data_IF_868422888297
#
_entry.id   IF_868422888297
#
_cell.length_a   1.000
_cell.length_b   1.000
_cell.length_c   1.000
_cell.angle_alpha   90.00
_cell.angle_beta   90.00
_cell.angle_gamma   90.00
#
_symmetry.space_group_name_H-M   'P 1'
#
loop_
_entity.id
_entity.type
_entity.pdbx_description
1 polymer ?
#
# COMPACT_ATOMS: atom_id res chain seq x y z
N UNK A 1 -30.87 -14.39 -31.50
CA UNK A 1 -31.03 -13.09 -30.91
C UNK A 1 -29.82 -12.58 -30.37
N UNK A 2 -29.74 -11.92 -30.68
CA UNK A 2 -27.98 -11.17 -30.54
C UNK A 2 -28.37 -10.67 -29.18
N UNK A 3 -26.69 -10.99 -28.50
CA UNK A 3 -25.51 -9.75 -27.33
C UNK A 3 -25.26 -10.37 -26.49
N UNK A 4 -23.71 -10.70 -27.52
CA UNK A 4 -22.68 -10.67 -26.07
C UNK A 4 -21.95 -9.62 -24.88
N UNK A 5 -22.53 -10.14 -23.57
CA UNK A 5 -22.54 -8.93 -22.49
C UNK A 5 -20.97 -9.20 -22.04
N UNK A 6 -20.05 -8.76 -22.86
CA UNK A 6 -18.47 -8.61 -22.44
C UNK A 6 -18.75 -7.06 -21.74
N UNK A 7 -18.49 -6.81 -20.66
CA UNK A 7 -18.03 -5.41 -20.15
C UNK A 7 -18.05 -5.69 -18.12
N UNK A 8 -17.65 -5.17 -17.64
CA UNK A 8 -15.83 -4.69 -17.29
C UNK A 8 -14.43 -5.16 -16.50
N UNK A 9 -13.54 -5.04 -17.16
CA UNK A 9 -12.67 -3.73 -16.96
C UNK A 9 -13.32 -3.24 -15.85
N UNK A 10 -12.77 -3.25 -14.86
CA UNK A 10 -12.08 -2.55 -13.63
C UNK A 10 -10.78 -3.10 -12.87
N UNK A 11 -10.25 -3.41 -13.90
CA UNK A 11 -8.72 -4.08 -13.55
C UNK A 11 -7.63 -2.60 -13.66
N UNK A 12 -8.51 -1.42 -14.30
CA UNK A 12 -7.57 0.11 -14.79
C UNK A 12 -7.11 0.89 -13.46
N UNK A 13 -8.05 1.04 -12.27
CA UNK A 13 -7.50 1.49 -11.39
C UNK A 13 -7.25 1.46 -10.29
N UNK A 14 -6.58 0.41 -9.82
CA UNK A 14 -5.95 -0.82 -9.05
C UNK A 14 -4.36 -0.42 -8.99
N UNK A 15 -3.82 0.72 -8.35
CA UNK A 15 -2.45 0.64 -8.29
C UNK A 15 -1.87 -0.93 -7.76
N UNK A 16 -1.22 -0.95 -8.56
CA UNK A 16 -0.38 -2.81 -8.32
C UNK A 16 0.75 -2.11 -7.10
N UNK A 17 1.22 -3.55 -6.33
CA UNK A 17 2.01 -3.23 -5.40
C UNK A 17 3.34 -2.55 -5.82
N UNK A 18 4.30 -2.37 -6.58
CA UNK A 18 4.76 -2.02 -7.19
C UNK A 18 4.36 -0.09 -7.71
N UNK A 19 3.53 0.09 -7.93
CA UNK A 19 3.17 1.65 -8.14
C UNK A 19 2.70 1.88 -7.08
N UNK A 20 2.29 0.93 -5.99
CA UNK A 20 2.53 1.96 -4.62
C UNK A 20 3.76 2.27 -3.99
N UNK A 21 4.36 0.92 -3.77
CA UNK A 21 5.67 1.34 -3.46
C UNK A 21 7.07 2.37 -4.02
N UNK A 22 6.64 2.75 -5.30
CA UNK A 22 7.32 3.95 -5.89
C UNK A 22 6.95 5.25 -5.09
N UNK A 23 5.76 5.43 -4.45
CA UNK A 23 5.51 6.79 -3.06
C UNK A 23 5.77 6.75 -2.14
N UNK A 24 6.26 5.36 -1.53
CA UNK A 24 7.03 4.80 0.11
C UNK A 24 8.04 5.14 0.13
N UNK A 25 9.13 6.10 1.10
CA UNK A 25 10.22 6.48 1.42
C UNK A 25 10.62 5.05 1.76
N UNK A 26 11.98 4.77 1.60
CA UNK A 26 12.71 3.55 1.95
C UNK A 26 12.73 3.24 3.50
N UNK A 27 12.28 4.44 4.46
CA UNK A 27 12.26 4.03 6.20
C UNK A 27 11.02 2.96 5.90
N UNK A 28 10.05 4.06 5.04
CA UNK A 28 8.94 3.71 5.34
C UNK A 28 8.62 1.90 4.76
N UNK A 29 8.86 1.73 3.91
CA UNK A 29 9.25 0.69 3.14
C UNK A 29 9.72 -0.70 4.41
N UNK A 30 11.03 0.03 5.25
CA UNK A 30 12.09 -1.05 6.10
C UNK A 30 10.24 -0.98 6.68
N UNK A 31 10.10 -0.28 7.40
CA UNK A 31 8.78 -0.28 8.64
C UNK A 31 7.79 -1.33 8.58
N UNK A 32 7.73 -1.39 6.67
CA UNK A 32 6.46 -2.07 6.06
C UNK A 32 7.05 -3.81 6.19
N UNK A 33 8.70 -3.81 6.01
CA UNK A 33 9.00 -5.29 6.19
C UNK A 33 9.05 -5.83 7.72
N UNK A 34 9.06 -4.81 8.67
CA UNK A 34 8.91 -5.60 9.77
C UNK A 34 7.78 -5.67 10.06
N UNK A 35 6.38 -5.34 9.78
CA UNK A 35 5.31 -5.77 9.67
C UNK A 35 5.21 -7.51 9.05
N UNK A 36 5.90 -8.21 8.53
CA UNK A 36 5.59 -9.24 8.16
C UNK A 36 5.14 -10.53 8.82
N UNK A 37 4.48 -11.08 8.71
CA UNK A 37 3.76 -12.23 9.64
C UNK A 37 3.75 -11.91 10.95
N UNK A 38 3.36 -10.20 11.23
CA UNK A 38 2.94 -9.93 12.35
C UNK A 38 1.11 -9.99 12.09
N UNK A 39 0.40 -10.39 13.18
CA UNK A 39 -0.89 -10.08 13.68
C UNK A 39 -1.66 -9.10 12.85
N UNK A 40 -2.93 -9.31 12.13
CA UNK A 40 -3.70 -7.77 11.18
C UNK A 40 -3.43 -6.58 12.23
N UNK A 41 -4.19 -6.82 13.39
CA UNK A 41 -4.52 -6.46 14.38
C UNK A 41 -3.25 -5.37 15.35
N UNK A 42 -1.78 -6.01 14.94
CA UNK A 42 -0.79 -5.58 15.39
C UNK A 42 0.13 -4.42 14.18
N UNK A 43 -0.61 -4.96 13.37
CA UNK A 43 0.33 -4.12 11.98
C UNK A 43 -0.85 -2.80 12.18
N UNK A 44 -1.77 -3.12 12.04
CA UNK A 44 -2.93 -1.93 11.94
C UNK A 44 -2.43 -1.07 13.25
N UNK A 45 -2.63 -1.44 14.27
CA UNK A 45 -1.76 -0.86 15.29
C UNK A 45 -0.40 -0.22 15.41
N UNK A 46 0.31 -0.44 14.79
CA UNK A 46 1.92 -0.11 14.37
C UNK A 46 1.57 1.00 13.54
N UNK A 47 0.98 1.10 12.69
CA UNK A 47 0.68 1.89 11.29
C UNK A 47 -0.11 3.13 11.67
N UNK A 48 -1.03 3.61 13.03
CA UNK A 48 -1.44 4.34 13.77
C UNK A 48 -0.84 4.92 14.12
N UNK A 49 0.68 4.18 14.80
CA UNK A 49 1.66 5.23 15.15
C UNK A 49 2.31 6.27 14.40
N UNK A 50 2.01 6.21 13.03
CA UNK A 50 2.78 6.70 12.13
C UNK A 50 2.74 8.14 12.22
N UNK A 51 4.09 9.03 11.74
CA UNK A 51 3.66 10.39 11.51
C UNK A 51 3.28 10.45 11.04
N UNK A 52 1.77 11.68 10.63
CA UNK A 52 0.78 12.23 9.85
C UNK A 52 1.58 12.09 8.57
N UNK A 53 2.60 12.28 7.94
CA UNK A 53 3.33 12.16 6.88
C UNK A 53 3.50 11.17 6.68
N UNK A 54 3.62 9.87 7.11
CA UNK A 54 3.77 8.59 6.74
C UNK A 54 2.30 8.05 6.62
N UNK A 55 1.52 8.63 7.48
CA UNK A 55 -0.13 7.94 7.44
C UNK A 55 -0.84 8.61 5.63
N UNK A 56 -0.81 9.51 5.71
CA UNK A 56 -1.11 10.52 4.65
C UNK A 56 -0.76 9.30 3.26
N UNK A 57 0.83 8.91 3.53
CA UNK A 57 1.21 8.48 2.22
C UNK A 57 1.01 7.29 1.73
N UNK A 58 0.67 6.32 3.29
CA UNK A 58 0.07 5.32 2.73
C UNK A 58 -1.79 5.68 2.50
N UNK A 59 -2.22 6.43 2.97
CA UNK A 59 -3.47 6.59 2.64
C UNK A 59 -4.00 7.07 1.14
N UNK A 60 -2.71 7.93 0.65
CA UNK A 60 -2.77 8.85 -0.69
C UNK A 60 -2.30 6.80 -1.47
N UNK A 61 -1.71 6.21 -1.50
CA UNK A 61 -1.37 4.99 -2.18
C UNK A 61 -2.22 3.86 -1.99
N UNK A 62 -3.56 4.22 -0.99
CA UNK A 62 -4.38 3.35 -0.95
C UNK A 62 -3.91 1.86 -0.38
N UNK A 63 -2.85 1.83 0.48
CA UNK A 63 -2.77 1.03 1.17
C UNK A 63 -3.09 0.66 2.77
N UNK A 64 -3.90 1.69 3.00
CA UNK A 64 -4.72 2.00 4.29
C UNK A 64 -6.25 2.59 4.10
N UNK A 65 -7.11 1.95 4.41
CA UNK A 65 -8.18 2.67 4.52
C UNK A 65 -8.36 3.55 6.02
N UNK A 66 -9.07 4.78 5.53
CA UNK A 66 -9.97 5.31 6.68
C UNK A 66 -11.35 4.55 7.23
N UNK A 67 -11.35 3.85 8.32
CA UNK A 67 -12.78 3.20 8.55
C UNK A 67 -13.36 4.83 9.38
N UNK A 68 -14.62 4.69 8.97
CA UNK A 68 -15.24 6.21 10.16
C UNK A 68 -15.87 4.95 10.87
N UNK A 69 -16.08 4.43 12.61
CA UNK A 69 -16.52 4.02 13.17
C UNK A 69 -17.45 4.87 13.77
N UNK A 70 -18.58 5.48 12.85
CA UNK A 70 -19.54 6.33 13.48
C UNK A 70 -19.70 7.29 14.02
N UNK A 71 -21.17 8.22 14.05
CA UNK A 71 -21.76 9.68 14.40
C UNK A 71 -21.19 9.79 15.92
N UNK A 72 -20.19 9.82 16.47
CA UNK A 72 -19.68 10.28 17.88
C UNK A 72 -19.23 11.43 18.05
N UNK A 73 -19.01 11.99 19.14
CA UNK A 73 -18.30 13.58 18.98
C UNK A 73 -16.53 12.92 19.57
N UNK A 74 -16.27 11.62 19.66
CA UNK A 74 -14.63 11.57 19.82
C UNK A 74 -14.38 10.01 18.49
N UNK A 75 -14.86 10.82 17.12
CA UNK A 75 -14.21 9.96 16.14
C UNK A 75 -13.06 10.21 16.30
N UNK A 76 -12.12 8.90 16.59
CA UNK A 76 -10.78 7.92 16.37
C UNK A 76 -10.83 7.57 14.97
N UNK A 77 -10.38 8.24 13.99
CA UNK A 77 -9.87 7.88 12.66
C UNK A 77 -9.36 6.17 12.69
N UNK A 78 -9.69 5.32 12.52
CA UNK A 78 -9.03 4.25 12.23
C UNK A 78 -8.31 3.45 10.91
N UNK A 79 -7.19 3.13 10.92
CA UNK A 79 -6.58 2.98 9.68
C UNK A 79 -6.38 1.56 9.78
N UNK A 80 -7.29 0.82 8.91
CA UNK A 80 -7.13 -0.43 8.10
C UNK A 80 -6.31 -0.70 7.00
N UNK A 81 -5.28 -1.62 7.43
CA UNK A 81 -4.19 -2.46 6.10
C UNK A 81 -5.44 -2.79 5.08
N UNK A 82 -5.34 -2.97 3.71
CA UNK A 82 -5.73 -3.11 2.56
C UNK A 82 -4.67 -4.75 1.96
N UNK A 83 -5.77 -5.35 1.17
CA UNK A 83 -5.05 -6.82 0.45
C UNK A 83 -3.71 -5.94 -0.31
N UNK A 84 -4.04 -4.70 -0.93
CA UNK A 84 -2.74 -4.65 -1.68
C UNK A 84 -1.24 -4.21 -0.10
N UNK A 85 -1.99 -3.64 0.71
CA UNK A 85 -0.60 -3.41 1.56
C UNK A 85 0.04 -4.58 2.18
N UNK A 86 -0.57 -6.00 2.40
CA UNK A 86 0.23 -7.16 2.89
C UNK A 86 0.74 -7.68 1.27
N UNK A 87 0.30 -7.28 0.30
CA UNK A 87 1.26 -7.33 -0.99
C UNK A 87 2.33 -6.56 -0.64
N UNK A 88 2.77 -5.51 -0.25
CA UNK A 88 3.33 -4.44 -0.39
C UNK A 88 4.53 -5.07 0.32
N UNK A 89 3.63 -4.89 1.69
CA UNK A 89 4.16 -5.73 3.45
C UNK A 89 5.46 -7.07 2.90
N UNK A 90 4.96 -7.92 1.79
CA UNK A 90 5.03 -9.14 1.31
C UNK A 90 6.49 -8.89 0.49
N UNK A 91 6.31 -8.32 -0.13
CA UNK A 91 7.21 -7.11 -0.94
C UNK A 91 8.42 -6.61 -0.87
N UNK A 92 8.40 -5.73 0.26
CA UNK A 92 9.40 -5.14 1.00
C UNK A 92 10.16 -6.50 1.86
N UNK A 93 9.16 -6.84 2.82
CA UNK A 93 10.36 -8.25 3.47
C UNK A 93 11.12 -8.90 2.59
N UNK A 94 10.82 -9.44 1.30
CA UNK A 94 11.39 -10.04 0.73
C UNK A 94 12.88 -9.37 -0.04
N UNK A 95 12.44 -7.75 0.25
CA UNK A 95 13.78 -7.22 -0.48
C UNK A 95 14.57 -6.80 0.57
N UNK A 96 14.05 -6.31 1.91
CA UNK A 96 14.51 -6.59 3.42
C UNK A 96 15.94 -7.75 3.70
N UNK A 97 15.24 -8.31 3.49
CA UNK A 97 16.28 -9.98 3.89
C UNK A 97 17.24 -10.16 2.77
N UNK A 98 17.13 -9.10 1.39
CA UNK A 98 17.90 -9.63 0.54
C UNK A 98 18.92 -8.24 0.45
N UNK A 99 18.74 -6.74 1.63
CA UNK A 99 19.23 -6.16 1.57
C UNK A 99 18.73 -5.09 0.39
N UNK A 100 17.85 -5.36 -0.07
CA UNK A 100 17.37 -4.14 -1.89
C UNK A 100 16.31 -3.31 -1.50
N UNK A 101 15.76 -3.02 -0.26
CA UNK A 101 15.71 -2.17 0.04
C UNK A 101 15.18 -0.71 -1.04
N UNK A 102 16.34 -0.28 -1.27
CA UNK A 102 17.02 1.01 -2.21
C UNK A 102 16.77 0.50 -4.08
N UNK A 103 17.40 -0.79 -4.02
CA UNK A 103 17.07 -0.97 -5.28
C UNK A 103 15.64 -1.55 -6.14
N UNK A 104 14.89 -1.80 -4.86
CA UNK A 104 12.73 -1.95 -4.83
C UNK A 104 12.61 -0.66 -5.41
N UNK A 105 12.92 -0.09 -4.35
CA UNK A 105 12.07 1.48 -4.26
C UNK A 105 12.59 2.40 -5.81
N UNK A 106 13.83 1.89 -5.93
CA UNK A 106 14.38 2.29 -7.70
C UNK A 106 13.55 1.44 -8.92
N UNK A 107 13.48 0.48 -8.68
CA UNK A 107 12.92 -0.43 -9.76
C UNK A 107 11.48 -0.15 -10.06
N UNK A 108 10.62 0.17 -8.73
CA UNK A 108 9.28 0.87 -9.24
C UNK A 108 8.93 1.62 -9.49
N UNK A 109 10.18 2.92 -9.23
CA UNK A 109 10.05 4.27 -9.82
C UNK A 109 10.19 4.21 -11.43
N UNK A 110 10.98 3.46 -11.67
CA UNK A 110 11.43 2.80 -13.22
C UNK A 110 10.29 2.34 -14.00
N UNK A 111 9.68 1.10 -13.57
CA UNK A 111 8.44 0.72 -14.11
C UNK A 111 7.29 1.55 -14.39
N UNK A 112 7.33 2.41 -13.13
CA UNK A 112 6.23 3.76 -13.95
C UNK A 112 6.79 4.59 -14.36
N UNK A 113 7.74 5.24 -14.69
CA UNK A 113 8.29 5.90 -15.68
C UNK A 113 8.27 5.31 -16.86
N UNK A 114 8.51 4.00 -17.14
CA UNK A 114 8.19 3.11 -18.22
C UNK A 114 6.73 3.08 -18.95
N UNK A 115 5.61 3.10 -17.95
CA UNK A 115 4.09 3.19 -18.22
C UNK A 115 3.62 4.74 -18.58
N UNK A 116 4.48 5.76 -18.34
CA UNK A 116 4.01 7.05 -18.31
C UNK A 116 4.84 7.70 -20.18
N UNK A 117 5.68 6.95 -20.45
CA UNK A 117 6.29 7.04 -21.99
C UNK A 117 5.14 6.42 -23.24
N UNK A 118 4.65 5.49 -22.94
CA UNK A 118 3.72 4.41 -23.83
C UNK A 118 2.43 5.41 -23.97
#
# INVERSE_FOLDING_TARGET
>A
MVAMGRKGTDDTDRLCAAEAVQFLTPDLLEFLADLYGAPASIAQGAVQLLPFGSRAALLATGLVTALDDGDGPAHEEILQLTDLAFEVIAMAASAAASEQIDELAAHAAAIVAARQRG
#
